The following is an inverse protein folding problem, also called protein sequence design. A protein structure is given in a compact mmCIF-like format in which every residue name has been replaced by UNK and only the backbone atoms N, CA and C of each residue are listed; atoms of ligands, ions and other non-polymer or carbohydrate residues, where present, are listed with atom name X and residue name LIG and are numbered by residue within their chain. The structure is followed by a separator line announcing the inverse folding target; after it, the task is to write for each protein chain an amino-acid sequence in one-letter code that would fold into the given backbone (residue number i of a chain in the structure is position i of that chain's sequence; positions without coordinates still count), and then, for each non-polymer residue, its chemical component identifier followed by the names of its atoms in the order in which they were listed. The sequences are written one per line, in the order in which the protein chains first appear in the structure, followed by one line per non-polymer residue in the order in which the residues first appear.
data_IF_435958233184
#
_entry.id   IF_435958233184
#
_cell.length_a   1.000
_cell.length_b   1.000
_cell.length_c   1.000
_cell.angle_alpha   90.00
_cell.angle_beta   90.00
_cell.angle_gamma   90.00
#
_symmetry.space_group_name_H-M   'P 1'
#
loop_
_entity.id
_entity.type
_entity.pdbx_description
1 polymer ?
#
# COMPACT_ATOMS: atom_id res chain seq x y z
N UNK A 1 4.16 -5.12 -1.13
CA UNK A 1 3.72 -4.61 -2.57
C UNK A 1 4.47 -5.09 -3.83
N UNK A 2 5.59 -5.60 -3.72
CA UNK A 2 5.87 -6.74 -4.92
C UNK A 2 5.50 -7.71 -5.15
N UNK A 3 5.15 -8.68 -3.90
CA UNK A 3 4.41 -10.00 -3.95
C UNK A 3 3.09 -9.85 -4.39
N UNK A 4 2.58 -9.08 -3.90
CA UNK A 4 0.85 -8.69 -4.03
C UNK A 4 0.59 -7.31 -5.63
N UNK A 5 1.30 -7.06 -5.88
CA UNK A 5 0.97 -6.55 -7.44
C UNK A 5 1.37 -6.67 -8.60
N UNK A 6 2.92 -7.64 -8.10
CA UNK A 6 3.69 -8.16 -8.99
C UNK A 6 4.58 -6.98 -10.03
N UNK A 7 4.85 -6.72 -10.94
CA UNK A 7 5.22 -5.79 -12.11
C UNK A 7 4.62 -4.75 -12.02
N UNK A 8 3.37 -4.48 -11.73
CA UNK A 8 2.78 -3.35 -11.61
C UNK A 8 2.53 -2.40 -10.51
N UNK A 9 3.63 -3.10 -9.51
CA UNK A 9 4.30 -1.88 -8.76
C UNK A 9 5.66 -1.06 -8.84
N UNK A 10 5.09 0.39 -8.96
CA UNK A 10 6.07 1.04 -8.91
C UNK A 10 6.69 2.12 -7.31
N UNK A 11 7.78 2.12 -7.27
CA UNK A 11 8.61 2.55 -5.37
C UNK A 11 9.46 3.92 -6.53
N UNK A 12 9.77 4.02 -7.53
CA UNK A 12 10.64 5.38 -8.27
C UNK A 12 9.39 6.21 -10.08
N UNK A 13 10.24 7.03 -9.72
CA UNK A 13 10.26 7.65 -11.03
C UNK A 13 9.27 9.09 -10.05
N UNK A 14 8.23 9.37 -11.56
CA UNK A 14 7.78 10.48 -11.20
C UNK A 14 6.25 10.42 -11.08
N UNK A 15 5.67 9.04 -10.86
CA UNK A 15 4.30 8.97 -10.74
C UNK A 15 4.03 8.08 -8.98
N UNK A 16 5.17 8.65 -8.22
CA UNK A 16 5.72 8.78 -6.63
C UNK A 16 6.19 9.98 -6.22
N UNK A 17 5.58 10.85 -6.72
CA UNK A 17 5.88 12.44 -6.31
C UNK A 17 4.37 13.11 -5.76
N UNK A 18 4.61 13.39 -4.89
CA UNK A 18 3.33 14.32 -4.37
C UNK A 18 4.07 15.82 -4.73
N UNK A 19 3.47 16.42 -5.28
CA UNK A 19 3.47 18.34 -5.16
C UNK A 19 2.60 18.87 -4.24
N UNK A 20 3.53 19.50 -2.96
CA UNK A 20 2.91 20.51 -2.70
C UNK A 20 3.47 22.19 -3.03
N UNK A 21 2.46 23.46 -2.69
CA UNK A 21 3.07 24.75 -2.93
C UNK A 21 4.85 24.65 -2.29
N UNK A 22 5.33 24.60 -3.54
CA UNK A 22 6.89 24.67 -3.40
C UNK A 22 7.67 23.69 -2.49
N UNK A 23 7.22 22.56 -2.64
CA UNK A 23 7.46 21.48 -1.40
C UNK A 23 7.32 20.03 -2.86
N UNK A 24 8.31 19.23 -2.56
CA UNK A 24 7.99 17.71 -3.28
C UNK A 24 7.90 16.79 -2.01
N UNK A 25 7.24 15.96 -1.80
CA UNK A 25 7.31 14.22 -0.92
C UNK A 25 7.53 13.35 -1.98
N UNK A 26 7.86 12.12 -1.32
CA UNK A 26 7.09 11.26 -2.22
C UNK A 26 6.39 9.98 -1.47
N UNK A 27 5.52 8.93 -1.84
CA UNK A 27 5.16 7.71 -1.31
C UNK A 27 5.95 6.93 -1.54
N UNK A 28 5.39 5.89 -1.17
CA UNK A 28 6.29 4.44 -1.19
C UNK A 28 5.72 3.46 -2.25
N UNK A 29 5.09 4.00 -3.41
CA UNK A 29 4.71 3.32 -4.73
C UNK A 29 2.96 3.74 -4.92
N UNK A 30 3.28 4.07 -6.45
CA UNK A 30 2.06 3.50 -7.27
C UNK A 30 1.61 2.27 -7.36
N UNK A 31 0.19 1.59 -7.60
CA UNK A 31 -0.38 0.36 -8.02
C UNK A 31 -0.68 0.45 -9.61
N UNK A 32 -0.14 -0.12 -10.69
CA UNK A 32 -0.77 0.49 -11.81
C UNK A 32 -0.74 1.87 -12.47
N UNK A 33 -1.77 2.38 -12.63
CA UNK A 33 -1.80 3.89 -13.13
C UNK A 33 -3.08 4.50 -12.37
N UNK A 34 -3.76 4.18 -11.19
CA UNK A 34 -4.99 4.72 -10.32
C UNK A 34 -4.68 4.10 -8.73
N UNK A 35 -3.85 3.52 -8.59
CA UNK A 35 -3.34 3.73 -6.59
C UNK A 35 -2.43 3.87 -6.19
N UNK A 36 -2.40 4.98 -5.59
CA UNK A 36 -1.51 5.53 -4.80
C UNK A 36 -1.20 4.50 -3.41
N UNK A 37 0.15 3.88 -2.68
CA UNK A 37 0.84 3.34 -1.75
C UNK A 37 1.55 4.42 -1.09
N UNK A 38 1.25 3.81 0.30
CA UNK A 38 2.04 4.19 1.56
C UNK A 38 1.75 3.30 2.21
N UNK A 39 3.34 3.05 3.36
CA UNK A 39 3.51 2.01 3.90
C UNK A 39 4.24 2.59 5.42
N UNK A 40 3.38 2.76 6.17
CA UNK A 40 3.74 3.24 8.18
C UNK A 40 4.28 2.13 8.64
N UNK A 41 5.41 1.85 9.57
CA UNK A 41 5.80 1.27 10.62
C UNK A 41 6.17 2.28 11.50
N UNK A 42 5.65 3.21 11.73
CA UNK A 42 6.26 4.34 12.69
C UNK A 42 5.62 4.52 14.08
N UNK A 43 5.04 6.06 13.89
CA UNK A 43 4.53 6.82 14.96
C UNK A 43 2.64 6.78 14.40
N UNK A 44 2.05 7.12 15.22
CA UNK A 44 1.07 7.98 14.92
C UNK A 44 1.10 9.30 13.80
N UNK A 45 2.11 10.39 14.22
CA UNK A 45 2.87 11.51 13.79
C UNK A 45 3.11 11.28 12.43
N UNK A 46 3.50 10.04 11.83
CA UNK A 46 4.35 10.04 10.56
C UNK A 46 3.07 9.21 9.49
N UNK A 47 2.13 8.49 10.53
CA UNK A 47 0.55 8.17 9.49
C UNK A 47 0.19 9.39 8.83
N UNK A 48 0.13 10.00 9.98
CA UNK A 48 -0.62 11.88 9.42
C UNK A 48 -0.25 12.24 8.47
N UNK A 49 1.53 12.37 8.25
CA UNK A 49 1.96 12.46 6.75
C UNK A 49 1.77 11.65 6.05
N UNK A 50 1.49 10.63 5.86
CA UNK A 50 1.84 9.43 4.70
C UNK A 50 0.17 9.12 4.49
N UNK A 51 -1.00 9.79 5.18
CA UNK A 51 -2.26 10.06 4.96
C UNK A 51 -2.33 11.48 3.95
N UNK A 52 -1.55 12.53 4.35
CA UNK A 52 -2.10 13.77 3.67
C UNK A 52 -1.17 13.45 2.16
N UNK A 53 0.02 13.17 2.48
CA UNK A 53 0.50 12.76 1.14
C UNK A 53 -0.07 11.61 -0.04
N UNK A 54 -0.80 10.98 0.68
CA UNK A 54 -2.10 10.11 -0.19
C UNK A 54 -2.92 11.06 -0.28
N UNK A 55 -3.79 11.69 0.37
CA UNK A 55 -4.66 12.75 0.10
C UNK A 55 -4.18 13.53 -1.38
N UNK A 56 -2.75 14.30 -1.12
CA UNK A 56 -2.74 14.51 -2.58
C UNK A 56 -1.93 14.82 -3.47
N UNK A 57 -1.83 13.13 -3.29
CA UNK A 57 -1.32 12.26 -4.53
C UNK A 57 -3.04 12.31 -5.48
N UNK A 58 -2.58 12.85 -6.88
CA UNK A 58 -3.17 12.85 -8.05
C UNK A 58 -3.69 11.65 -8.30
N UNK A 59 -3.54 10.30 -8.60
CA UNK A 59 -4.26 9.14 -8.55
C UNK A 59 -5.37 8.86 -7.44
N UNK A 60 -6.11 8.81 -8.03
CA UNK A 60 -7.67 8.65 -7.57
C UNK A 60 -7.46 7.52 -6.06
N UNK A 61 -7.31 6.51 -5.97
CA UNK A 61 -7.54 5.36 -5.06
C UNK A 61 -6.14 5.06 -4.76
N UNK A 62 -6.63 4.87 -3.04
CA UNK A 62 -5.32 5.20 -1.91
C UNK A 62 -5.41 3.76 -1.40
N UNK A 63 -4.05 3.36 -1.03
CA UNK A 63 -3.93 2.24 -0.15
C UNK A 63 -2.85 2.56 0.94
N UNK A 64 -3.11 2.75 2.07
CA UNK A 64 -2.52 2.58 3.40
C UNK A 64 -2.13 1.67 4.15
N UNK A 65 -1.22 1.51 4.25
CA UNK A 65 -0.81 -0.23 4.67
C UNK A 65 -0.07 0.17 6.37
N UNK A 66 -0.26 -0.47 7.28
CA UNK A 66 -0.42 0.09 8.83
C UNK A 66 0.21 -1.02 9.07
N UNK A 67 2.27 -1.08 9.49
CA UNK A 67 2.60 -2.04 10.40
C UNK A 67 2.81 -2.05 11.91
N UNK A 68 2.29 -3.19 12.73
CA UNK A 68 2.61 -3.16 14.13
C UNK A 68 4.11 -2.72 14.66
N UNK A 69 4.99 -1.74 14.36
CA UNK A 69 5.97 -2.07 15.13
C UNK A 69 6.17 -0.79 15.96
N UNK A 70 5.76 0.02 15.72
CA UNK A 70 5.45 1.30 16.97
C UNK A 70 4.07 2.27 17.09
N UNK A 71 3.30 2.10 16.66
CA UNK A 71 1.91 2.47 17.00
C UNK A 71 1.07 1.12 17.49
N UNK A 72 -0.27 2.02 18.27
CA UNK A 72 -1.31 0.70 18.79
C UNK A 72 -2.32 0.99 16.87
N UNK A 73 -1.84 -0.80 16.46
CA UNK A 73 -2.24 -0.59 14.98
C UNK A 73 -4.04 -0.67 14.80
N UNK A 74 -4.41 -0.80 15.94
CA UNK A 74 -6.12 -0.84 15.82
C UNK A 74 -6.80 0.87 16.01
N UNK A 75 -5.99 1.30 16.63
CA UNK A 75 -6.18 2.82 16.88
C UNK A 75 -5.93 4.01 15.81
N UNK A 76 -4.32 3.68 15.22
CA UNK A 76 -3.93 3.90 13.93
C UNK A 76 -5.20 3.58 12.54
N UNK A 77 -5.55 2.08 12.55
CA UNK A 77 -6.36 1.54 11.47
C UNK A 77 -7.59 3.07 12.02
N UNK A 78 -8.27 2.68 12.91
CA UNK A 78 -9.55 3.25 12.88
C UNK A 78 -9.45 5.12 12.70
N UNK A 79 -8.34 5.64 13.08
CA UNK A 79 -8.07 7.15 12.71
C UNK A 79 -7.77 7.28 11.44
N UNK A 80 -7.09 6.67 10.70
CA UNK A 80 -6.71 6.35 9.49
C UNK A 80 -7.90 6.68 8.52
N UNK A 81 -8.81 5.83 8.67
CA UNK A 81 -10.14 5.45 8.04
C UNK A 81 -10.82 6.58 8.02
N UNK A 82 -11.13 6.96 9.63
CA UNK A 82 -11.57 8.42 9.65
C UNK A 82 -11.57 9.58 9.47
N UNK A 83 -9.86 9.99 9.39
CA UNK A 83 -9.20 11.04 8.53
C UNK A 83 -9.37 10.81 6.58
N UNK A 84 -9.41 10.08 6.17
CA UNK A 84 -9.35 9.49 4.79
C UNK A 84 -10.97 9.82 4.54
N UNK A 85 -11.82 8.79 5.35
CA UNK A 85 -12.88 8.93 4.75
C UNK A 85 -13.70 10.53 4.73
N UNK A 86 -13.21 11.82 5.79
CA UNK A 86 -13.68 13.07 5.00
C UNK A 86 -13.41 13.46 3.92
N UNK A 87 -12.14 13.24 3.05
CA UNK A 87 -11.44 13.67 2.00
C UNK A 87 -12.00 13.05 0.69
N UNK A 88 -12.40 11.69 1.33
CA UNK A 88 -12.48 10.40 0.02
C UNK A 88 -13.24 9.62 0.13
N UNK A 89 -14.07 9.23 -1.50
CA UNK A 89 -15.38 8.18 -1.44
C UNK A 89 -14.22 7.03 -0.84
N UNK A 90 -15.42 6.50 -0.19
CA UNK A 90 -15.46 5.27 0.72
C UNK A 90 -14.77 4.03 0.16
N UNK A 91 -15.11 3.50 -1.49
CA UNK A 91 -14.76 3.32 -2.26
C UNK A 91 -13.66 3.47 -3.09
N UNK A 92 -12.91 4.65 -2.59
CA UNK A 92 -11.64 5.20 -2.86
C UNK A 92 -10.21 4.82 -2.09
N UNK A 93 -10.63 3.85 -1.03
CA UNK A 93 -9.49 3.72 -0.39
C UNK A 93 -9.29 2.41 0.29
N UNK A 94 -8.44 1.91 0.71
CA UNK A 94 -8.38 1.21 1.79
C UNK A 94 -6.83 1.39 2.94
N UNK A 95 -7.37 0.81 3.58
CA UNK A 95 -6.61 0.86 4.77
C UNK A 95 -6.29 -0.47 5.56
N UNK A 96 -4.78 -1.21 5.43
CA UNK A 96 -4.56 -2.54 5.66
C UNK A 96 -3.33 -2.65 6.68
N UNK A 97 -4.33 -3.38 7.95
CA UNK A 97 -3.37 -3.27 9.61
C UNK A 97 -2.68 -4.46 9.08
N UNK A 98 -1.46 -4.87 9.30
CA UNK A 98 -0.29 -5.98 9.24
C UNK A 98 0.38 -6.07 10.19
N UNK A 99 0.46 -7.03 10.89
CA UNK A 99 0.71 -7.59 12.36
C UNK A 99 2.57 -7.87 11.47
N UNK A 100 3.49 -7.38 12.68
CA UNK A 100 4.75 -7.07 12.48
C UNK A 100 5.45 -5.89 12.29
N UNK A 101 6.99 -5.54 12.17
CA UNK A 101 7.73 -5.05 11.98
C UNK A 101 8.38 -4.41 10.37
N UNK A 102 7.83 -5.80 9.66
CA UNK A 102 8.61 -5.33 8.36
C UNK A 102 10.30 -5.70 7.74
N UNK A 103 10.71 -6.54 9.06
CA UNK A 103 12.50 -6.60 9.11
C UNK A 103 12.17 -7.78 9.07
N UNK A 104 10.97 -8.91 8.98
CA UNK A 104 11.08 -10.22 8.21
C UNK A 104 9.91 -10.30 6.58
N UNK A 105 10.15 -10.67 6.03
CA UNK A 105 9.29 -10.91 4.37
C UNK A 105 8.36 -11.19 4.98
N UNK A 106 7.32 -10.35 4.31
CA UNK A 106 5.72 -10.44 4.46
C UNK A 106 5.35 -11.88 4.19
N UNK A 107 4.80 -12.44 4.79
CA UNK A 107 3.97 -13.73 4.77
C UNK A 107 2.40 -13.95 3.62
N UNK A 108 2.43 -15.48 3.52
CA UNK A 108 1.39 -15.27 2.29
C UNK A 108 -0.12 -14.93 2.73
N UNK A 109 -0.75 -14.77 4.34
CA UNK A 109 -2.07 -13.71 5.08
C UNK A 109 -1.49 -12.67 4.21
N UNK A 110 -0.35 -12.10 4.62
CA UNK A 110 0.09 -10.20 4.72
C UNK A 110 -0.19 -10.16 2.95
N UNK A 111 0.61 -10.76 2.65
CA UNK A 111 0.52 -10.58 0.72
C UNK A 111 -1.46 -10.60 0.60
N UNK A 112 -1.92 -11.37 1.15
CA UNK A 112 -3.26 -11.73 0.35
C UNK A 112 -4.08 -10.49 0.50
N UNK A 113 -4.07 -10.19 2.07
CA UNK A 113 -4.43 -8.61 2.61
C UNK A 113 -4.22 -8.09 2.01
N UNK A 114 -3.03 -7.44 1.12
CA UNK A 114 -2.83 -6.19 0.55
C UNK A 114 -3.82 -6.49 -1.13
N UNK A 115 -3.63 -7.95 -1.37
CA UNK A 115 -3.94 -8.70 -2.56
C UNK A 115 -5.69 -8.37 -2.71
N UNK A 116 -6.06 -8.37 -1.66
CA UNK A 116 -7.66 -8.36 -1.83
C UNK A 116 -8.01 -6.43 -1.96
N UNK A 117 -7.23 -5.92 -1.16
CA UNK A 117 -7.53 -4.68 -0.67
C UNK A 117 -7.49 -3.95 -2.29
N UNK A 118 -6.37 -5.00 -2.89
CA UNK A 118 -6.12 -4.06 -4.37
C UNK A 118 -7.29 -4.09 -5.28
N UNK A 119 -7.33 -5.81 -4.84
CA UNK A 119 -9.01 -5.74 -5.70
C UNK A 119 -9.87 -4.84 -5.07
N UNK A 120 -10.58 -4.67 -3.82
CA UNK A 120 -11.59 -3.92 -3.70
C UNK A 120 -11.20 -2.02 -4.72
N UNK A 121 -9.90 -2.01 -4.28
CA UNK A 121 -9.49 -0.91 -5.47
C UNK A 121 -9.83 -1.32 -7.03
N UNK A 122 -10.50 -2.05 -7.44
CA UNK A 122 -10.91 -2.63 -8.79
C UNK A 122 -9.10 -2.36 -9.61
N UNK A 123 -8.28 -2.90 -8.82
CA UNK A 123 -7.03 -3.36 -9.31
C UNK A 123 -7.17 -4.77 -9.34
N UNK A 124 -7.21 -5.65 -10.58
CA UNK A 124 -6.92 -7.41 -10.41
C UNK A 124 -5.55 -7.41 -10.65
N UNK A 125 -4.86 -8.12 -9.85
CA UNK A 125 -3.17 -8.40 -9.33
C UNK A 125 -3.37 -9.61 -10.09
N UNK A 126 -2.19 -10.13 -10.58
CA UNK A 126 -1.99 -10.52 -11.79
C UNK A 126 -2.36 -12.32 -10.45
N UNK A 127 -3.26 -13.24 -10.73
CA UNK A 127 -3.05 -14.24 -10.65
C UNK A 127 -2.20 -15.41 -9.91
N UNK A 128 -1.96 -15.98 -8.39
CA UNK A 128 -0.65 -16.73 -8.33
C UNK A 128 -0.82 -17.89 -9.09
N UNK A 129 -0.27 -17.55 -10.69
CA UNK A 129 0.13 -18.36 -11.70
C UNK A 129 1.25 -19.49 -10.57
N UNK A 130 1.35 -20.54 -10.72
CA UNK A 130 2.51 -21.18 -10.19
C UNK A 130 3.90 -20.98 -10.68
N UNK A 131 4.87 -20.38 -10.33
CA UNK A 131 5.86 -20.20 -10.96
C UNK A 131 6.33 -21.50 -11.69
N UNK A 132 6.63 -21.37 -12.76
CA UNK A 132 7.01 -22.57 -13.67
C UNK A 132 8.19 -23.08 -12.65
N UNK A 133 7.43 -24.50 -12.59
CA UNK A 133 8.60 -25.82 -12.12
C UNK A 133 9.80 -25.42 -12.78
N UNK A 134 10.70 -25.69 -12.67
CA UNK A 134 11.88 -25.39 -13.03
C UNK A 134 12.17 -27.06 -14.11
N UNK A 135 12.43 -27.17 -14.98
CA UNK A 135 12.36 -28.49 -15.91
C UNK A 135 12.99 -29.03 -14.93
N UNK A 136 12.69 -30.45 -14.23
CA UNK A 136 13.34 -31.36 -13.79
C UNK A 136 14.22 -32.08 -14.72
N UNK A 137 15.61 -31.77 -14.23
CA UNK A 137 16.62 -32.43 -15.18
C UNK A 137 16.54 -34.07 -15.39
N UNK A 138 16.20 -34.47 -16.48
CA UNK A 138 15.95 -35.87 -16.73
C UNK A 138 17.28 -36.67 -16.75
N UNK A 139 17.44 -37.77 -15.31
CA UNK A 139 18.38 -38.26 -15.61
C UNK A 139 17.92 -39.60 -16.14
#
# INVERSE_FOLDING_TARGET
MARAAGSAFVSGGDSVKVCYEGSVARIDGTVGSSVAVEIEARTEKQVRGAILDLICHPYEKKLLVLLDANMNLETATRSSRGILGRFLDPTNFQVVPISGSGSSGPTDDQVKAVRDALRFLGFDPPGDEPSPTAPEDGR
#
